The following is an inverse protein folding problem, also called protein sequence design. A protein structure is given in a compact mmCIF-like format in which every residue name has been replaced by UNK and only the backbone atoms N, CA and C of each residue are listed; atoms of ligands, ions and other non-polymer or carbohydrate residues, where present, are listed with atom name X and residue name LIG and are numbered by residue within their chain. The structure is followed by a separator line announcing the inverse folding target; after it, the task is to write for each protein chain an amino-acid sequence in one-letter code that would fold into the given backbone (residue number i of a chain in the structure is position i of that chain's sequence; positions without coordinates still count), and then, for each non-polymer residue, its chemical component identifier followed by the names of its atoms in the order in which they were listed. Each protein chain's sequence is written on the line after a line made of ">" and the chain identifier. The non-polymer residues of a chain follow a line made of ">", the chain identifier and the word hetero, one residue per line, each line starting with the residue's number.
data_IF_036791616443
#
_entry.id   IF_036791616443
#
_cell.length_a   1.000
_cell.length_b   1.000
_cell.length_c   1.000
_cell.angle_alpha   90.00
_cell.angle_beta   90.00
_cell.angle_gamma   90.00
#
_symmetry.space_group_name_H-M   'P 1'
#
loop_
_entity.id
_entity.type
_entity.pdbx_description
1 polymer ?
#
# COMPACT_ATOMS: atom_id res chain seq x y z
N UNK A 1 5.82 22.01 -11.67
CA UNK A 1 5.57 20.98 -11.08
C UNK A 1 4.60 20.68 -11.28
N UNK A 2 4.98 20.11 -10.83
CA UNK A 2 4.49 19.58 -10.88
C UNK A 2 3.24 18.77 -10.61
N UNK A 3 3.28 18.53 -10.68
CA UNK A 3 2.37 18.57 -10.52
C UNK A 3 1.99 17.85 -10.05
N UNK A 4 0.86 18.25 -9.48
CA UNK A 4 -0.35 17.19 -8.75
C UNK A 4 -0.25 16.09 -8.71
N UNK A 5 -0.17 15.80 -8.16
CA UNK A 5 0.47 14.61 -8.18
C UNK A 5 -0.72 13.40 -7.25
N UNK A 6 -1.68 13.95 -7.08
CA UNK A 6 -2.58 12.72 -6.26
C UNK A 6 -3.12 11.29 -7.42
N UNK A 7 -3.04 11.55 -8.53
CA UNK A 7 -2.75 10.47 -8.79
C UNK A 7 -2.11 9.84 -9.46
N UNK A 8 -0.46 9.79 -8.96
CA UNK A 8 0.85 9.49 -9.53
C UNK A 8 0.73 7.85 -8.99
N UNK A 9 -0.23 8.22 -7.32
CA UNK A 9 -0.15 6.48 -6.95
C UNK A 9 -0.12 5.24 -7.49
N UNK A 10 0.21 4.06 -7.28
CA UNK A 10 -0.05 2.61 -7.23
C UNK A 10 -1.13 1.98 -6.46
N UNK A 11 -1.81 1.76 -6.94
CA UNK A 11 -2.85 1.07 -5.68
C UNK A 11 -2.77 -0.73 -6.10
N UNK A 12 -2.50 -1.37 -4.02
CA UNK A 12 -2.67 -2.80 -5.07
C UNK A 12 -3.92 -2.91 -3.43
N UNK A 13 -4.57 -3.49 -4.13
CA UNK A 13 -5.81 -4.46 -3.55
C UNK A 13 -5.82 -5.25 -2.87
N UNK A 14 -5.60 -5.69 -1.50
CA UNK A 14 -5.78 -7.04 -1.17
C UNK A 14 -4.42 -7.20 -0.45
N UNK A 15 -4.16 -6.67 0.96
CA UNK A 15 -3.10 -6.86 1.95
C UNK A 15 -2.71 -8.32 2.48
N UNK A 16 -2.94 -9.20 1.64
CA UNK A 16 -2.31 -10.65 2.07
C UNK A 16 -1.20 -10.80 1.82
N UNK A 17 -0.34 -12.00 1.46
CA UNK A 17 0.92 -12.56 1.27
C UNK A 17 1.62 -11.57 0.06
N UNK A 18 0.99 -12.07 -1.28
CA UNK A 18 1.35 -12.02 -2.62
C UNK A 18 0.87 -9.90 -2.86
N UNK A 19 0.25 -9.50 -2.72
CA UNK A 19 -0.29 -8.28 -2.31
C UNK A 19 1.13 -7.38 -1.51
N UNK A 20 0.92 -7.84 -0.27
CA UNK A 20 1.85 -6.82 0.78
C UNK A 20 3.11 -6.88 -0.22
N UNK A 21 3.74 -7.92 -0.96
CA UNK A 21 5.16 -8.56 -1.28
C UNK A 21 4.88 -7.38 -2.60
N UNK A 22 3.89 -7.63 -3.52
CA UNK A 22 3.87 -6.34 -4.93
C UNK A 22 4.23 -5.34 -4.08
N UNK A 23 3.17 -4.54 -3.28
CA UNK A 23 3.11 -3.47 -3.19
C UNK A 23 4.91 -3.00 -2.38
N UNK A 24 5.34 -4.13 -1.51
CA UNK A 24 6.52 -3.77 -1.16
C UNK A 24 7.98 -3.56 -2.18
N UNK A 25 7.44 -4.25 -3.27
CA UNK A 25 8.76 -3.85 -4.55
C UNK A 25 8.46 -2.76 -5.34
N UNK A 26 6.64 -2.58 -5.36
CA UNK A 26 6.35 -1.00 -6.11
C UNK A 26 7.19 -0.16 -5.35
N UNK A 27 6.95 0.20 -4.43
CA UNK A 27 7.79 1.03 -2.73
C UNK A 27 8.95 1.39 -3.49
N UNK A 28 9.44 0.13 -3.21
CA UNK A 28 11.18 0.11 -2.75
C UNK A 28 11.62 0.32 -4.08
N UNK A 29 10.67 0.84 -5.10
CA UNK A 29 11.39 0.72 -6.39
C UNK A 29 11.07 2.64 -6.57
N UNK A 30 10.38 3.25 -6.11
CA UNK A 30 10.36 4.45 -6.03
C UNK A 30 8.80 5.12 -6.59
N UNK A 31 8.25 3.68 -6.40
CA UNK A 31 6.70 4.42 -7.13
C UNK A 31 5.96 4.44 -5.30
N UNK A 32 5.45 5.90 -5.62
CA UNK A 32 4.64 6.06 -4.33
C UNK A 32 3.25 5.12 -4.35
N UNK A 33 3.31 3.95 -3.62
CA UNK A 33 2.22 3.15 -3.11
C UNK A 33 0.95 2.94 -2.44
N UNK A 34 0.20 2.41 -2.81
CA UNK A 34 -1.16 2.59 -1.80
C UNK A 34 -1.44 1.31 -1.48
N UNK A 35 -1.41 0.44 -0.07
CA UNK A 35 -1.40 -1.31 0.16
C UNK A 35 -3.28 -1.24 0.78
N UNK A 36 -4.01 -1.55 0.06
CA UNK A 36 -5.52 -1.22 0.84
C UNK A 36 -5.87 -2.92 1.44
N UNK A 37 -6.29 -3.20 2.10
CA UNK A 37 -6.86 -4.48 2.79
C UNK A 37 -8.17 -3.78 3.76
N UNK A 38 -9.22 -4.61 3.97
CA UNK A 38 -10.49 -4.46 4.19
C UNK A 38 -10.59 -4.81 5.76
N UNK A 39 -9.53 -5.31 6.33
CA UNK A 39 -9.66 -5.89 7.91
C UNK A 39 -8.56 -4.11 8.69
N UNK A 40 -9.65 -3.30 8.93
CA UNK A 40 -9.33 -2.45 9.35
C UNK A 40 -7.95 -2.57 10.90
N UNK A 41 -8.46 -3.20 11.56
CA UNK A 41 -7.51 -3.75 12.41
C UNK A 41 -6.02 -4.24 12.29
N UNK A 42 -6.18 -5.04 10.80
CA UNK A 42 -4.75 -5.59 10.62
C UNK A 42 -3.79 -4.57 9.36
N UNK A 43 -4.26 -3.48 8.76
CA UNK A 43 -4.09 -2.25 8.12
C UNK A 43 -3.53 -1.35 9.44
N UNK A 44 -4.42 -1.26 10.65
CA UNK A 44 -4.05 -0.43 11.58
C UNK A 44 -2.45 -0.97 12.52
N UNK A 45 -2.40 -2.00 12.36
CA UNK A 45 -1.77 -2.59 13.02
C UNK A 45 -0.09 -2.95 11.79
N UNK A 46 0.00 -2.81 10.84
CA UNK A 46 0.26 -2.66 9.38
C UNK A 46 1.11 -0.81 9.61
N UNK A 47 0.30 0.00 9.38
CA UNK A 47 0.75 1.43 9.77
C UNK A 47 1.30 1.65 10.98
N UNK A 48 0.99 1.26 11.87
CA UNK A 48 2.29 0.98 13.63
C UNK A 48 3.02 0.81 13.40
N UNK A 49 3.23 -0.60 12.51
CA UNK A 49 4.42 -1.53 12.95
C UNK A 49 5.66 -1.22 11.08
N UNK A 50 4.89 -0.79 10.51
CA UNK A 50 5.40 -0.83 9.21
C UNK A 50 5.90 -1.55 8.57
N UNK A 51 5.00 -2.72 8.53
CA UNK A 51 5.63 -3.97 8.60
C UNK A 51 4.22 -4.37 8.92
N UNK A 52 4.49 -6.07 7.60
CA UNK A 52 3.28 -6.80 7.62
C UNK A 52 3.61 -8.60 8.80
N UNK A 53 3.57 -8.09 9.85
CA UNK A 53 3.84 -9.33 10.29
C UNK A 53 3.21 -10.62 9.96
N UNK A 54 1.95 -10.34 9.67
CA UNK A 54 0.92 -11.66 9.72
C UNK A 54 1.87 -12.47 8.42
N UNK A 55 1.77 -11.56 7.37
CA UNK A 55 1.86 -11.82 5.95
C UNK A 55 3.43 -11.82 5.35
N UNK A 56 4.33 -10.76 5.75
CA UNK A 56 5.69 -10.66 5.01
C UNK A 56 6.48 -9.97 6.96
N UNK A 57 6.39 -10.94 7.52
CA UNK A 57 7.22 -10.41 8.46
C UNK A 57 9.20 -10.15 8.41
N UNK A 58 9.49 -9.25 8.92
CA UNK A 58 10.83 -8.76 8.89
C UNK A 58 11.13 -8.01 7.50
N UNK A 59 10.49 -7.52 6.87
CA UNK A 59 9.97 -6.74 5.98
C UNK A 59 9.90 -5.37 6.23
N UNK A 60 10.45 -4.24 6.62
CA UNK A 60 9.95 -2.95 7.01
C UNK A 60 9.50 -2.03 6.01
N UNK A 61 8.18 -1.59 5.67
CA UNK A 61 7.76 -1.07 4.58
C UNK A 61 8.50 0.37 3.91
N UNK A 62 9.02 0.07 2.98
CA UNK A 62 9.94 1.40 2.38
C UNK A 62 8.75 2.61 2.37
N UNK A 63 9.32 4.04 2.76
CA UNK A 63 8.81 5.33 2.95
C UNK A 63 7.66 5.34 2.22
N UNK A 64 7.80 5.26 0.65
CA UNK A 64 6.71 5.53 -0.20
C UNK A 64 5.60 4.69 -0.34
N UNK A 65 5.25 3.55 0.79
CA UNK A 65 4.46 2.87 1.29
C UNK A 65 3.29 2.96 2.10
N UNK A 66 2.46 3.20 1.52
CA UNK A 66 0.97 3.69 2.70
C UNK A 66 0.08 3.15 2.09
N UNK A 67 -0.22 2.42 3.73
CA UNK A 67 -1.27 1.55 4.01
C UNK A 67 -2.47 2.00 4.33
N UNK A 68 -3.84 1.84 3.82
CA UNK A 68 -4.93 2.44 3.93
C UNK A 68 -6.55 1.19 3.69
N UNK A 69 -7.50 1.45 4.50
CA UNK A 69 -8.44 0.23 5.06
C UNK A 69 -9.66 1.09 4.06
N UNK A 70 -9.66 2.48 3.73
CA UNK A 70 -10.52 3.61 2.92
C UNK A 70 -10.63 3.38 1.27
N UNK A 71 -11.53 2.26 1.29
CA UNK A 71 -10.85 1.77 -0.43
C UNK A 71 -11.26 3.21 -1.29
N UNK A 72 -12.36 3.77 -0.94
CA UNK A 72 -12.89 5.39 -1.65
C UNK A 72 -11.76 6.26 -1.83
N UNK A 73 -10.67 6.61 -0.67
CA UNK A 73 -9.41 7.28 -0.68
C UNK A 73 -8.53 6.72 -1.58
N UNK A 74 -8.59 5.32 -1.18
CA UNK A 74 -7.21 4.67 -2.41
C UNK A 74 -7.54 4.60 -3.65
N UNK A 75 -8.78 4.57 -4.22
CA UNK A 75 -9.25 4.34 -5.60
C UNK A 75 -9.13 5.80 -6.07
N UNK A 76 -9.60 7.14 -5.50
CA UNK A 76 -9.44 8.26 -5.69
C UNK A 76 -7.90 8.34 -6.05
N UNK A 77 -7.15 8.43 -5.47
CA UNK A 77 -5.22 8.84 -5.25
C UNK A 77 -4.88 8.08 -5.87
N UNK A 78 -5.58 7.12 -7.07
CA UNK A 78 -4.30 6.14 -7.23
C UNK A 78 -4.95 6.30 -9.22
N UNK A 79 -3.35 6.39 -9.95
CA UNK A 79 -3.60 5.90 -11.12
C UNK A 79 -3.60 5.01 -12.20
N UNK A 80 -3.07 3.78 -11.12
CA UNK A 80 -3.26 2.16 -11.61
C UNK A 80 -3.29 1.89 -10.14
N UNK A 81 -4.28 0.72 -10.62
CA UNK A 81 -4.86 -0.19 -9.44
C UNK A 81 -4.79 -1.60 -9.89
N UNK A 82 -4.02 -2.44 -9.05
CA UNK A 82 -3.62 -3.70 -9.00
C UNK A 82 -4.51 -4.57 -7.81
N UNK A 83 -5.22 -5.64 -8.27
CA UNK A 83 -6.23 -6.41 -7.76
C UNK A 83 -5.38 -7.84 -7.58
N UNK A 84 -5.42 -8.14 -6.28
CA UNK A 84 -4.55 -9.54 -6.13
C UNK A 84 -5.63 -10.32 -5.02
#
# INVERSE_FOLDING_TARGET
>A
MKSNSVSESVSVLGAGSYGTALAFCLARNGNPTLLWGRDEKHIAEMAANRENTRYLPGATFPEALVVNADLEDVVAASRDILVV
#
